data_IF_026931660752
#
_entry.id   IF_026931660752
#
_cell.length_a   1.000
_cell.length_b   1.000
_cell.length_c   1.000
_cell.angle_alpha   90.00
_cell.angle_beta   90.00
_cell.angle_gamma   90.00
#
_symmetry.space_group_name_H-M   'P 1'
#
loop_
_entity.id
_entity.type
_entity.pdbx_description
1 polymer ?
#
# COMPACT_ATOMS: atom_id res chain seq x y z
N UNK A 1 -7.00 14.25 -2.60
CA UNK A 1 -6.78 15.72 -3.04
C UNK A 1 -5.63 15.99 -3.26
N UNK A 2 -4.71 15.95 -2.07
CA UNK A 2 -3.24 16.58 -1.88
C UNK A 2 -2.12 16.19 -3.53
N UNK A 3 -2.77 14.46 -3.52
CA UNK A 3 -1.43 13.94 -4.44
C UNK A 3 -2.30 13.61 -5.70
N UNK A 4 -3.94 14.53 -5.78
CA UNK A 4 -4.56 13.87 -7.25
C UNK A 4 -4.02 15.01 -8.37
N UNK A 5 -4.06 16.54 -8.32
CA UNK A 5 -3.25 17.20 -8.98
C UNK A 5 -1.58 16.77 -9.64
N UNK A 6 -1.17 15.77 -8.81
CA UNK A 6 0.01 15.44 -9.67
C UNK A 6 -0.01 14.19 -10.39
N UNK A 7 -1.29 13.48 -10.34
CA UNK A 7 -1.19 12.32 -11.21
C UNK A 7 -2.82 12.94 -12.72
N UNK A 8 -3.02 14.35 -12.71
CA UNK A 8 -3.74 14.71 -13.41
C UNK A 8 -3.05 14.33 -14.97
N UNK A 9 -3.63 14.02 -15.94
CA UNK A 9 -3.42 14.08 -17.60
C UNK A 9 -4.32 14.43 -18.45
N UNK A 10 -3.27 14.84 -19.79
CA UNK A 10 -4.19 16.26 -20.47
C UNK A 10 -4.67 15.35 -21.75
N UNK A 11 -4.47 13.98 -21.55
CA UNK A 11 -5.28 13.03 -23.11
C UNK A 11 -5.87 12.17 -22.25
N UNK A 12 -5.36 11.22 -21.20
CA UNK A 12 -6.08 10.06 -20.35
C UNK A 12 -7.21 10.73 -18.65
N UNK A 13 -7.86 9.74 -18.20
CA UNK A 13 -8.25 10.00 -16.97
C UNK A 13 -7.28 10.07 -16.03
N UNK A 14 -6.56 9.54 -15.62
CA UNK A 14 -5.05 9.99 -14.96
C UNK A 14 -3.63 9.35 -15.76
N UNK A 15 -2.95 9.58 -15.23
CA UNK A 15 -1.38 9.12 -15.32
C UNK A 15 -1.14 8.31 -14.34
N UNK A 16 -0.39 7.00 -14.33
CA UNK A 16 0.05 6.40 -13.38
C UNK A 16 1.55 6.79 -12.49
N UNK A 17 2.05 8.07 -12.87
CA UNK A 17 3.29 8.61 -12.12
C UNK A 17 2.85 10.01 -11.72
N UNK A 18 3.48 10.15 -10.23
CA UNK A 18 3.24 11.82 -10.17
C UNK A 18 4.69 12.17 -9.68
N UNK A 19 5.46 12.13 -10.49
CA UNK A 19 6.59 12.27 -10.64
C UNK A 19 7.89 12.05 -9.52
N UNK A 20 9.05 12.56 -9.22
CA UNK A 20 10.07 12.24 -8.16
C UNK A 20 9.47 11.88 -6.68
N UNK A 21 8.72 13.16 -6.73
CA UNK A 21 8.53 13.22 -5.09
C UNK A 21 7.03 13.23 -5.02
N UNK A 22 7.16 11.93 -3.72
CA UNK A 22 5.98 11.60 -2.92
C UNK A 22 5.41 10.33 -3.68
N UNK A 23 6.59 9.48 -4.42
CA UNK A 23 5.93 8.55 -5.14
C UNK A 23 4.52 7.41 -4.52
N UNK A 24 4.89 7.22 -2.97
CA UNK A 24 4.16 6.06 -2.71
C UNK A 24 2.68 7.03 -2.37
N UNK A 25 2.51 8.12 -1.78
CA UNK A 25 1.50 8.87 -1.96
C UNK A 25 0.67 9.09 -3.18
N UNK A 26 1.55 9.78 -4.05
CA UNK A 26 0.89 9.76 -5.41
C UNK A 26 0.35 8.01 -5.98
N UNK A 27 1.08 6.84 -5.79
CA UNK A 27 0.71 5.86 -6.17
C UNK A 27 -0.71 5.27 -5.66
N UNK A 28 -0.80 5.58 -3.71
CA UNK A 28 -1.97 5.38 -3.11
C UNK A 28 -3.15 6.84 -3.85
N UNK A 29 -3.00 7.68 -4.22
CA UNK A 29 -3.63 8.21 -4.69
C UNK A 29 -4.60 7.69 -6.16
N UNK A 30 -3.49 7.24 -7.07
CA UNK A 30 -4.36 6.77 -8.21
C UNK A 30 -4.64 5.51 -7.56
N UNK A 31 -4.83 4.80 -7.01
CA UNK A 31 -5.33 3.39 -6.46
C UNK A 31 -6.83 4.17 -5.98
N UNK A 32 -7.09 4.79 -5.55
CA UNK A 32 -8.11 5.49 -4.76
C UNK A 32 -9.17 6.08 -5.87
N UNK A 33 -8.64 5.74 -6.99
CA UNK A 33 -9.89 6.32 -8.20
C UNK A 33 -10.52 4.59 -8.14
N UNK A 34 -9.94 3.41 -8.11
CA UNK A 34 -10.58 2.87 -8.52
C UNK A 34 -11.33 2.10 -7.10
N UNK A 35 -11.32 2.63 -6.04
CA UNK A 35 -11.92 2.32 -4.33
C UNK A 35 -13.54 2.22 -4.92
N UNK A 36 -13.90 3.07 -5.28
CA UNK A 36 -15.70 3.20 -5.15
C UNK A 36 -15.56 3.57 -4.05
N UNK A 37 -16.97 3.12 -3.25
CA UNK A 37 -17.83 3.71 -1.92
C UNK A 37 -17.34 2.62 -0.90
N UNK A 38 -16.14 1.39 -1.02
CA UNK A 38 -15.64 0.55 -0.11
C UNK A 38 -14.74 1.41 0.67
N UNK A 39 -15.32 0.90 2.58
CA UNK A 39 -14.32 1.22 3.08
C UNK A 39 -12.97 0.74 2.52
N UNK A 40 -11.59 1.54 2.67
CA UNK A 40 -10.15 0.89 1.63
C UNK A 40 -9.53 1.31 2.62
N UNK A 41 -7.71 0.38 2.31
CA UNK A 41 -7.05 0.32 3.38
C UNK A 41 -5.73 0.28 1.96
N UNK A 42 -4.52 0.56 1.62
CA UNK A 42 -4.04 0.52 1.24
C UNK A 42 -2.51 0.03 1.55
N UNK A 43 -1.84 -1.14 1.55
CA UNK A 43 -0.20 -1.12 2.46
C UNK A 43 0.54 -1.15 1.49
N UNK A 44 1.35 -0.28 1.35
CA UNK A 44 2.71 -0.49 0.93
C UNK A 44 3.61 -1.10 1.48
N UNK A 45 4.26 -2.28 1.20
CA UNK A 45 5.26 -3.14 1.78
C UNK A 45 6.43 -3.41 0.71
N UNK A 46 6.37 -2.50 -0.10
CA UNK A 46 7.89 -2.48 -1.35
C UNK A 46 8.95 -2.78 -0.02
N UNK A 47 9.29 -1.47 0.78
CA UNK A 47 10.56 -1.59 1.71
C UNK A 47 10.16 -2.82 2.64
N UNK A 48 9.27 -3.81 3.14
CA UNK A 48 9.92 -4.46 4.66
C UNK A 48 9.55 -5.92 3.65
N UNK A 49 9.01 -5.81 2.23
CA UNK A 49 9.26 -7.10 2.13
C UNK A 49 10.34 -8.16 1.51
N UNK A 50 11.25 -7.60 1.60
CA UNK A 50 12.90 -8.07 1.78
C UNK A 50 13.89 -7.63 2.79
N UNK A 51 13.94 -8.36 3.73
CA UNK A 51 14.92 -8.27 4.61
C UNK A 51 16.98 -8.59 3.75
N UNK A 52 17.18 -7.60 3.92
CA UNK A 52 18.64 -8.07 4.08
C UNK A 52 19.74 -8.81 4.74
N UNK A 53 19.28 -8.58 6.21
CA UNK A 53 19.88 -9.07 7.45
C UNK A 53 18.92 -10.24 7.78
N UNK A 54 19.62 -11.33 8.50
CA UNK A 54 19.22 -12.31 9.58
C UNK A 54 18.38 -12.01 10.82
N UNK A 55 17.36 -11.83 11.24
CA UNK A 55 17.12 -11.83 12.56
C UNK A 55 16.57 -12.99 12.94
N UNK A 56 16.71 -13.51 14.65
CA UNK A 56 16.57 -14.64 15.32
C UNK A 56 15.19 -15.29 14.94
N UNK A 57 14.39 -14.68 14.23
CA UNK A 57 12.95 -15.22 13.74
C UNK A 57 12.38 -14.95 12.56
N UNK A 58 13.81 -14.40 11.45
CA UNK A 58 13.47 -14.04 10.32
C UNK A 58 15.11 -14.22 9.13
N UNK A 59 14.82 -15.32 8.79
CA UNK A 59 15.54 -15.66 7.33
C UNK A 59 16.00 -14.33 6.67
N UNK A 60 17.00 -14.20 6.00
CA UNK A 60 17.43 -13.50 4.93
C UNK A 60 16.89 -13.62 3.65
N UNK A 61 15.86 -12.46 3.29
CA UNK A 61 15.16 -12.69 1.97
C UNK A 61 13.83 -12.22 2.25
N UNK A 62 12.72 -12.85 1.73
CA UNK A 62 11.22 -12.47 1.31
C UNK A 62 11.12 -12.68 3.12
N UNK A 63 10.42 -11.58 3.52
CA UNK A 63 10.05 -12.06 5.32
C UNK A 63 8.68 -11.96 5.53
N UNK A 64 7.63 -12.13 4.24
CA UNK A 64 6.20 -12.91 4.98
C UNK A 64 5.97 -11.40 5.29
N UNK A 65 6.10 -9.89 5.38
CA UNK A 65 5.39 -9.07 6.23
C UNK A 65 4.12 -8.69 6.10
N UNK A 66 3.27 -8.80 6.75
CA UNK A 66 2.00 -8.17 6.47
C UNK A 66 1.25 -9.47 6.99
N UNK A 67 1.25 -10.69 6.70
CA UNK A 67 0.61 -11.87 6.77
C UNK A 67 -0.09 -11.71 8.24
N UNK A 68 1.03 -11.83 9.51
CA UNK A 68 0.64 -11.62 10.57
C UNK A 68 -0.22 -10.62 11.02
N UNK A 69 -0.02 -9.58 10.35
CA UNK A 69 -0.95 -8.21 10.62
C UNK A 69 -2.45 -8.45 10.33
N UNK A 70 -2.75 -9.27 8.74
CA UNK A 70 -3.72 -9.28 8.44
C UNK A 70 -4.78 -10.67 8.98
N UNK A 71 -3.74 -11.07 9.06
CA UNK A 71 -4.58 -12.48 10.05
C UNK A 71 -5.16 -11.96 11.54
N UNK A 72 -4.47 -10.93 12.37
CA UNK A 72 -4.58 -10.61 13.16
C UNK A 72 -5.92 -9.72 13.42
N UNK A 73 -5.63 -8.69 12.37
CA UNK A 73 -6.95 -7.70 12.08
C UNK A 73 -7.72 -8.75 11.54
N UNK A 74 -8.01 -9.47 11.04
CA UNK A 74 -9.43 -10.30 10.45
C UNK A 74 -9.88 -11.13 11.86
N UNK A 75 -9.27 -11.12 12.41
CA UNK A 75 -9.57 -12.01 13.75
C UNK A 75 -10.16 -11.31 14.57
N UNK A 76 -9.83 -10.20 14.96
CA UNK A 76 -9.87 -9.28 16.09
C UNK A 76 -11.68 -8.99 15.61
N UNK A 77 -11.35 -8.66 14.20
CA UNK A 77 -12.65 -7.92 13.21
C UNK A 77 -13.81 -9.03 13.47
N UNK A 78 -13.48 -10.10 13.26
CA UNK A 78 -14.42 -10.92 13.18
C UNK A 78 -14.74 -11.29 14.93
N UNK A 79 -14.37 -11.51 16.17
CA UNK A 79 -14.94 -11.57 17.12
C UNK A 79 -15.24 -9.99 18.16
N UNK A 80 -15.57 -9.29 16.86
CA UNK A 80 -16.50 -7.88 17.35
C UNK A 80 -17.83 -8.11 16.62
N UNK A 81 -18.27 -8.95 16.12
CA UNK A 81 -19.02 -8.99 15.33
C UNK A 81 -20.55 -9.58 16.31
#
# INVERSE_FOLDING_TARGET
>A
EEYDDQIRSDVARLKNTGGREGGACTAASFLKHFAGDCPWVHLDIAGPAMGSKELPHLEKGATGFGVRLVTEFLRRHAARL
#
